data_IF_648553284797
#
_entry.id   IF_648553284797
#
_cell.length_a   1.000
_cell.length_b   1.000
_cell.length_c   1.000
_cell.angle_alpha   90.00
_cell.angle_beta   90.00
_cell.angle_gamma   90.00
#
_symmetry.space_group_name_H-M   'P 1'
#
loop_
_entity.id
_entity.type
_entity.pdbx_description
1 polymer ?
#
# COMPACT_ATOMS: atom_id res chain seq x y z
N UNK A 1 34.75 -26.63 -30.59
CA UNK A 1 33.68 -26.45 -29.88
C UNK A 1 32.40 -26.68 -30.88
N UNK A 2 31.53 -27.94 -30.53
CA UNK A 2 30.27 -28.43 -31.65
C UNK A 2 29.11 -27.18 -31.07
N UNK A 3 28.79 -26.82 -31.83
CA UNK A 3 27.56 -26.28 -32.09
C UNK A 3 26.18 -26.56 -31.19
N UNK A 4 26.51 -28.11 -30.75
CA UNK A 4 26.02 -28.66 -29.58
C UNK A 4 26.41 -27.69 -28.23
N UNK A 5 27.71 -27.94 -28.31
CA UNK A 5 28.39 -27.26 -26.74
C UNK A 5 27.93 -26.11 -26.88
N UNK A 6 28.23 -24.75 -27.76
CA UNK A 6 27.28 -23.53 -27.64
C UNK A 6 25.79 -23.40 -26.86
N UNK A 7 24.93 -24.38 -27.66
CA UNK A 7 23.56 -24.66 -27.12
C UNK A 7 23.86 -24.77 -25.81
N UNK A 8 23.96 -25.43 -25.27
CA UNK A 8 24.02 -26.03 -24.33
C UNK A 8 24.47 -25.09 -23.08
N UNK A 9 25.37 -24.26 -23.67
CA UNK A 9 26.31 -23.19 -22.20
C UNK A 9 24.97 -22.17 -22.27
N UNK A 10 24.52 -21.65 -23.30
CA UNK A 10 23.21 -20.73 -23.64
C UNK A 10 22.05 -21.46 -22.90
N UNK A 11 21.79 -22.49 -22.88
CA UNK A 11 20.51 -22.96 -21.81
C UNK A 11 21.41 -23.06 -21.04
N UNK A 12 22.55 -23.52 -20.07
CA UNK A 12 22.76 -23.35 -18.74
C UNK A 12 22.39 -21.99 -18.30
N UNK A 13 23.26 -21.15 -19.68
CA UNK A 13 23.35 -19.31 -18.90
C UNK A 13 22.06 -19.22 -18.57
N UNK A 14 20.78 -19.38 -19.29
CA UNK A 14 19.41 -18.67 -19.66
C UNK A 14 18.70 -19.17 -17.94
N UNK A 15 19.18 -20.90 -18.02
CA UNK A 15 18.68 -21.91 -17.08
C UNK A 15 19.09 -20.96 -15.53
N UNK A 16 20.38 -20.72 -15.25
CA UNK A 16 21.04 -20.43 -14.44
C UNK A 16 20.25 -19.03 -13.52
N UNK A 17 20.08 -18.34 -14.59
CA UNK A 17 19.28 -16.98 -14.56
C UNK A 17 17.82 -16.73 -13.73
N UNK A 18 17.31 -17.76 -14.38
CA UNK A 18 15.82 -18.16 -14.35
C UNK A 18 15.82 -18.90 -12.74
N UNK A 19 16.11 -20.20 -12.98
CA UNK A 19 16.57 -19.86 -11.24
C UNK A 19 17.22 -18.98 -9.91
N UNK A 20 17.78 -18.50 -10.33
CA UNK A 20 18.50 -17.38 -9.19
C UNK A 20 17.42 -16.35 -9.17
N UNK A 21 16.77 -16.28 -10.01
CA UNK A 21 15.90 -15.05 -9.78
C UNK A 21 14.99 -16.11 -9.20
N UNK A 22 14.20 -16.98 -9.59
CA UNK A 22 12.96 -18.02 -8.57
C UNK A 22 14.01 -17.79 -6.89
N UNK A 23 14.63 -17.71 -7.03
CA UNK A 23 15.17 -17.94 -5.76
C UNK A 23 15.28 -17.20 -5.11
N UNK A 24 16.12 -15.96 -5.74
CA UNK A 24 16.00 -14.30 -4.88
C UNK A 24 14.07 -14.02 -4.45
N UNK A 25 13.64 -14.35 -5.06
CA UNK A 25 11.75 -14.04 -5.49
C UNK A 25 11.22 -14.55 -3.66
N UNK A 26 11.82 -16.57 -3.97
CA UNK A 26 11.38 -16.98 -2.12
C UNK A 26 11.99 -16.29 -1.24
N UNK A 27 13.32 -16.01 -1.71
CA UNK A 27 14.10 -15.85 -0.35
C UNK A 27 13.96 -14.26 0.27
N UNK A 28 13.54 -13.50 -0.80
CA UNK A 28 12.97 -12.27 -0.46
C UNK A 28 11.84 -12.41 0.21
N UNK A 29 10.45 -13.23 -0.34
CA UNK A 29 9.28 -13.33 0.16
C UNK A 29 9.73 -13.83 1.57
N UNK A 30 10.58 -14.81 2.08
CA UNK A 30 10.86 -15.56 2.81
C UNK A 30 11.55 -14.43 3.91
N UNK A 31 12.30 -13.60 3.57
CA UNK A 31 12.68 -12.87 4.32
C UNK A 31 11.94 -11.73 4.23
N UNK A 32 10.66 -11.21 3.87
CA UNK A 32 9.85 -10.08 4.04
C UNK A 32 8.33 -10.96 5.05
N UNK A 33 8.50 -12.11 5.41
CA UNK A 33 7.38 -12.49 6.10
C UNK A 33 8.23 -12.85 7.69
N UNK A 34 9.60 -12.69 7.56
CA UNK A 34 10.31 -12.57 9.20
C UNK A 34 10.10 -11.49 9.98
N UNK A 35 9.82 -9.94 8.98
CA UNK A 35 9.53 -8.79 9.26
C UNK A 35 8.34 -8.64 9.89
N UNK A 36 8.99 -7.46 10.95
CA UNK A 36 7.61 -7.19 11.37
C UNK A 36 6.72 -6.10 10.47
N UNK A 37 5.91 -5.60 10.27
CA UNK A 37 4.87 -4.69 9.26
C UNK A 37 5.42 -3.56 9.47
N UNK A 38 5.86 -2.79 10.68
CA UNK A 38 6.52 -2.00 10.54
C UNK A 38 7.90 -1.41 10.07
N UNK A 39 8.63 -2.53 10.21
CA UNK A 39 9.99 -3.09 9.60
C UNK A 39 9.86 -2.89 8.18
N UNK A 40 9.14 -4.16 7.75
CA UNK A 40 8.61 -4.05 6.45
C UNK A 40 8.15 -2.80 5.46
N UNK A 41 7.60 -2.06 6.12
CA UNK A 41 7.19 -0.74 5.70
C UNK A 41 8.70 0.36 5.39
N UNK A 42 9.28 0.38 6.44
CA UNK A 42 10.20 1.26 6.08
C UNK A 42 11.29 0.84 5.79
N UNK A 43 11.64 -0.47 5.23
CA UNK A 43 12.28 -0.64 4.17
C UNK A 43 11.78 -0.65 3.21
N UNK A 44 10.74 -0.69 2.94
CA UNK A 44 9.92 -0.36 1.67
C UNK A 44 10.39 1.30 1.06
N UNK A 45 9.65 1.81 2.45
CA UNK A 45 9.62 3.45 1.84
C UNK A 45 11.18 4.24 1.75
N UNK A 46 12.10 3.25 2.21
CA UNK A 46 13.53 3.93 1.77
C UNK A 46 14.16 3.31 1.09
N UNK A 47 13.71 2.14 0.26
CA UNK A 47 13.66 1.88 -0.76
C UNK A 47 13.56 2.78 -2.27
N UNK A 48 12.07 3.29 -1.83
CA UNK A 48 11.81 4.30 -3.14
C UNK A 48 11.82 5.77 -2.78
N UNK A 49 12.05 6.07 -1.63
CA UNK A 49 12.15 7.71 -1.45
C UNK A 49 13.72 7.88 -1.34
N UNK A 50 14.51 7.03 -0.50
CA UNK A 50 15.86 7.15 -0.36
C UNK A 50 16.60 7.83 1.05
N UNK A 51 15.50 7.60 2.11
CA UNK A 51 15.39 8.44 3.99
C UNK A 51 14.47 7.14 4.43
N UNK A 52 14.98 6.93 5.83
CA UNK A 52 14.17 6.09 6.48
C UNK A 52 12.79 6.91 7.55
N UNK A 53 11.81 6.96 7.46
CA UNK A 53 10.65 7.63 7.71
C UNK A 53 10.82 7.33 9.04
N UNK A 54 9.70 7.89 10.06
CA UNK A 54 9.51 8.03 11.45
C UNK A 54 7.61 7.81 11.36
N UNK A 55 6.85 6.43 11.26
CA UNK A 55 5.63 6.40 11.05
C UNK A 55 5.26 6.61 12.89
N UNK A 56 5.90 6.76 13.54
CA UNK A 56 5.09 7.56 15.23
C UNK A 56 5.15 9.42 15.05
N UNK A 57 5.85 9.48 14.33
CA UNK A 57 5.65 11.38 14.18
C UNK A 57 5.52 11.38 12.37
N UNK A 58 4.30 11.27 11.96
CA UNK A 58 5.07 11.08 10.15
C UNK A 58 4.54 12.64 9.53
N UNK A 59 5.57 13.09 9.06
CA UNK A 59 5.24 14.55 8.42
C UNK A 59 4.42 14.39 7.03
N UNK A 60 4.96 13.42 6.14
CA UNK A 60 4.66 13.85 4.78
C UNK A 60 3.17 12.78 4.46
N UNK A 61 2.54 13.32 3.24
CA UNK A 61 1.19 12.51 3.25
C UNK A 61 1.38 10.76 3.05
N UNK A 62 2.63 10.37 2.66
CA UNK A 62 2.81 8.86 2.52
C UNK A 62 3.04 8.65 4.21
N UNK A 63 4.03 9.41 4.82
CA UNK A 63 4.01 8.51 5.88
C UNK A 63 2.90 8.77 6.36
N UNK A 64 2.19 9.62 6.53
CA UNK A 64 0.67 9.55 7.23
C UNK A 64 -0.15 8.82 6.88
N UNK A 65 -0.41 8.11 5.73
CA UNK A 65 -0.89 6.71 5.12
C UNK A 65 -0.35 5.58 5.81
N UNK A 66 0.60 5.51 5.77
CA UNK A 66 1.31 4.56 6.21
C UNK A 66 1.31 3.82 8.05
N UNK A 67 1.48 5.17 8.58
CA UNK A 67 0.99 5.74 9.73
C UNK A 67 -0.53 5.23 10.08
N UNK A 68 -1.47 5.18 9.13
CA UNK A 68 -2.80 4.72 9.44
C UNK A 68 -3.24 3.37 8.66
N UNK A 69 -2.44 2.78 7.92
CA UNK A 69 -2.02 1.04 7.82
C UNK A 69 -1.70 0.31 9.57
N UNK A 70 -0.58 1.15 9.71
CA UNK A 70 0.04 0.58 11.13
C UNK A 70 -0.61 0.53 12.12
N UNK A 71 -1.20 1.61 12.33
CA UNK A 71 -1.34 2.10 13.84
C UNK A 71 -3.13 2.27 13.65
N UNK A 72 -3.85 2.68 12.56
CA UNK A 72 -5.28 3.26 12.89
C UNK A 72 -5.74 1.85 11.86
N UNK A 73 -6.42 0.96 12.62
CA UNK A 73 -7.36 -0.70 12.36
C UNK A 73 -9.12 0.50 11.66
N UNK A 74 -9.29 1.11 11.59
CA UNK A 74 -10.76 1.96 11.75
C UNK A 74 -11.16 1.55 10.41
N UNK A 75 -12.11 0.95 10.12
CA UNK A 75 -12.53 -0.25 8.97
C UNK A 75 -13.51 0.62 7.99
N UNK A 76 -13.16 1.93 8.58
CA UNK A 76 -14.04 3.24 7.53
C UNK A 76 -13.13 3.64 6.21
N UNK A 77 -11.59 3.35 6.36
CA UNK A 77 -10.57 3.34 5.40
C UNK A 77 -10.98 2.51 4.70
N UNK A 78 -11.55 0.99 5.05
CA UNK A 78 -11.43 -0.06 3.94
C UNK A 78 -12.80 0.41 3.20
N UNK A 79 -13.79 0.83 3.69
CA UNK A 79 -15.32 1.45 2.55
C UNK A 79 -14.63 2.41 1.90
N UNK A 80 -13.41 3.55 2.12
CA UNK A 80 -13.33 4.79 1.40
C UNK A 80 -12.49 4.35 0.14
N UNK A 81 -11.91 3.53 0.48
CA UNK A 81 -10.81 2.86 -0.73
C UNK A 81 -11.84 2.42 -1.74
N UNK A 82 -12.50 1.84 -1.33
CA UNK A 82 -13.58 1.50 -2.74
C UNK A 82 -14.56 2.54 -3.21
N UNK A 83 -14.47 2.40 -4.34
CA UNK A 83 -14.93 3.34 -5.27
C UNK A 83 -16.36 3.84 -4.83
N UNK A 84 -17.34 2.32 -4.99
CA UNK A 84 -18.77 2.88 -4.76
C UNK A 84 -19.32 2.62 -3.45
N UNK A 85 -18.62 2.86 -2.28
CA UNK A 85 -18.88 2.17 -1.08
C UNK A 85 -18.33 4.14 -0.68
N UNK A 86 -17.21 4.25 -1.25
CA UNK A 86 -16.96 5.79 -1.03
C UNK A 86 -18.12 6.81 -1.99
N UNK A 87 -18.55 6.49 -2.64
CA UNK A 87 -19.49 7.41 -3.59
C UNK A 87 -20.91 7.47 -2.68
N UNK A 88 -21.43 6.31 -1.90
CA UNK A 88 -22.58 5.77 -1.22
C UNK A 88 -22.10 6.75 0.23
N UNK A 89 -21.41 6.29 0.92
CA UNK A 89 -21.30 7.23 1.84
C UNK A 89 -20.71 8.67 1.80
N UNK A 90 -19.88 9.40 0.69
CA UNK A 90 -20.25 10.68 0.85
C UNK A 90 -22.17 11.33 0.36
N UNK A 91 -22.42 10.61 -0.72
CA UNK A 91 -23.88 10.87 -0.99
C UNK A 91 -24.88 10.92 0.48
N UNK A 92 -24.67 10.06 1.35
CA UNK A 92 -25.65 10.17 2.95
C UNK A 92 -24.61 10.66 3.51
N UNK A 93 -23.65 11.73 3.74
CA UNK A 93 -23.45 12.42 5.02
C UNK A 93 -23.74 14.06 3.59
N UNK A 94 -23.79 13.76 3.19
CA UNK A 94 -23.71 15.44 2.14
C UNK A 94 -25.75 15.32 2.72
N UNK A 95 -26.47 14.02 2.22
CA UNK A 95 -27.81 14.29 3.06
C UNK A 95 -28.31 14.77 3.90
N UNK A 96 -27.30 13.79 5.09
CA UNK A 96 -27.64 14.34 6.58
C UNK A 96 -27.02 15.56 6.93
N UNK A 97 -26.15 16.32 5.89
CA UNK A 97 -25.63 18.00 6.57
C UNK A 97 -26.65 18.53 5.54
N UNK A 98 -27.13 18.18 4.70
CA UNK A 98 -28.40 19.26 4.38
C UNK A 98 -29.81 18.98 4.81
N UNK A 99 -30.24 18.19 5.48
CA UNK A 99 -30.95 17.94 6.46
C UNK A 99 -31.15 18.67 7.62
N UNK A 100 -29.71 18.26 8.90
CA UNK A 100 -29.13 19.14 9.92
C UNK A 100 -29.10 20.66 9.06
N UNK A 101 -28.74 21.41 8.14
CA UNK A 101 -28.87 22.80 7.92
C UNK A 101 -30.45 23.29 7.79
N UNK A 102 -31.16 22.20 7.29
CA UNK A 102 -32.56 22.87 7.02
C UNK A 102 -33.31 22.67 8.57
N UNK A 103 -32.96 21.52 9.31
CA UNK A 103 -33.25 21.47 10.77
C UNK A 103 -32.67 22.93 11.19
N UNK A 104 -31.79 23.41 11.28
CA UNK A 104 -31.14 24.49 11.93
C UNK A 104 -31.21 25.56 11.50
N UNK A 105 -31.54 25.90 10.27
CA UNK A 105 -31.97 27.62 9.45
C UNK A 105 -33.28 27.43 9.52
N UNK A 106 -34.25 26.68 9.75
CA UNK A 106 -35.71 27.08 9.65
C UNK A 106 -36.42 28.12 10.78
N UNK A 107 -35.15 28.46 11.85
CA UNK A 107 -35.41 29.60 12.67
C UNK A 107 -35.71 30.72 12.55
N UNK A 108 -35.26 31.48 12.13
CA UNK A 108 -35.18 32.76 11.56
C UNK A 108 -35.94 33.27 10.40
N UNK A 109 -37.44 33.64 10.63
CA UNK A 109 -38.31 34.08 9.78
C UNK A 109 -39.37 34.85 10.60
N UNK A 110 -39.41 35.77 11.39
CA UNK A 110 -40.51 36.70 11.56
C UNK A 110 -40.68 37.73 10.99
#
# INVERSE_FOLDING_TARGET
>A
MSFDEFFSHLKARLYRKVYYNLFLKHYRKYKDAKLSDEEFFKQQHKRIFGYTPDFKNPQTFNEKMIHRILYDRNPIYTALADKLKARIYIAMKLHNYSLAKALIGGGGGQ
#
